data_IF_082159638081
#
_entry.id   IF_082159638081
#
_cell.length_a   1.000
_cell.length_b   1.000
_cell.length_c   1.000
_cell.angle_alpha   90.00
_cell.angle_beta   90.00
_cell.angle_gamma   90.00
#
_symmetry.space_group_name_H-M   'P 1'
#
loop_
_entity.id
_entity.type
_entity.pdbx_description
1 polymer ?
#
# COMPACT_ATOMS: atom_id res chain seq x y z
N UNK A 1 -10.67 23.01 -20.25
CA UNK A 1 -9.88 21.87 -19.54
C UNK A 1 -8.52 22.04 -19.13
N UNK A 2 -8.12 22.80 -18.11
CA UNK A 2 -6.49 22.42 -18.12
C UNK A 2 -5.74 21.52 -17.18
N UNK A 3 -4.59 21.10 -17.94
CA UNK A 3 -4.13 19.59 -17.41
C UNK A 3 -3.29 20.02 -16.22
N UNK A 4 -3.33 18.62 -15.45
CA UNK A 4 -2.70 19.03 -14.25
C UNK A 4 -1.35 19.09 -14.22
N UNK A 5 -0.85 19.71 -13.40
CA UNK A 5 0.87 19.33 -13.10
C UNK A 5 1.00 17.66 -12.59
N UNK A 6 2.22 17.24 -12.98
CA UNK A 6 3.29 15.87 -13.03
C UNK A 6 2.89 15.65 -11.77
N UNK A 7 2.84 16.39 -10.48
CA UNK A 7 2.96 16.20 -8.98
C UNK A 7 0.90 15.77 -8.02
N UNK A 8 0.52 16.71 -9.44
CA UNK A 8 -1.02 16.89 -8.85
C UNK A 8 -1.98 15.11 -9.68
N UNK A 9 -1.15 13.82 -9.52
CA UNK A 9 -1.74 12.78 -9.93
C UNK A 9 -1.61 12.25 -8.47
N UNK A 10 -2.21 11.41 -8.09
CA UNK A 10 -2.16 10.33 -7.07
C UNK A 10 -2.59 9.39 -7.61
N UNK A 11 -1.63 8.19 -6.76
CA UNK A 11 -1.99 7.03 -7.51
C UNK A 11 -2.53 5.98 -6.59
N UNK A 12 -3.35 5.38 -6.98
CA UNK A 12 -4.60 4.60 -6.94
C UNK A 12 -4.45 3.01 -6.62
N UNK A 13 -4.86 2.50 -5.52
CA UNK A 13 -4.55 0.95 -5.53
C UNK A 13 -6.13 0.47 -5.41
N UNK A 14 -7.28 -0.05 -6.38
CA UNK A 14 -8.26 -0.50 -5.89
C UNK A 14 -8.10 -1.47 -4.90
N UNK A 15 -9.54 -2.26 -3.94
CA UNK A 15 -9.56 -3.00 -3.40
C UNK A 15 -9.44 -4.13 -3.75
N UNK A 16 -9.49 -4.49 -5.19
CA UNK A 16 -9.40 -5.74 -5.86
C UNK A 16 -8.15 -5.74 -6.16
N UNK A 17 -6.61 -4.64 -6.62
CA UNK A 17 -5.82 -4.40 -6.65
C UNK A 17 -5.12 -4.44 -5.11
N UNK A 18 -5.63 -4.33 -4.53
CA UNK A 18 -4.91 -4.23 -3.01
C UNK A 18 -5.28 -5.88 -2.85
N UNK A 19 -6.11 -6.52 -2.59
CA UNK A 19 -6.37 -8.00 -1.89
C UNK A 19 -5.13 -8.72 -2.85
N UNK A 20 -4.89 -8.76 -4.70
CA UNK A 20 -4.01 -9.40 -4.76
C UNK A 20 -2.52 -9.40 -4.74
N UNK A 21 -2.16 -7.76 -4.59
CA UNK A 21 -1.01 -8.10 -3.47
C UNK A 21 -0.69 -8.54 -2.20
N UNK A 22 -1.32 -8.47 -1.54
CA UNK A 22 -1.74 -8.75 0.05
C UNK A 22 -1.63 -10.53 -0.33
N UNK A 23 -1.98 -10.97 -1.32
CA UNK A 23 -2.08 -12.18 -1.64
C UNK A 23 -0.64 -13.04 -2.17
N UNK A 24 -0.31 -12.03 -3.30
CA UNK A 24 1.09 -11.97 -3.87
C UNK A 24 2.38 -12.04 -2.50
N UNK A 25 2.23 -11.39 -1.72
CA UNK A 25 2.94 -11.54 -0.73
C UNK A 25 3.09 -12.58 0.45
N UNK A 26 1.57 -13.27 0.20
CA UNK A 26 1.03 -13.93 1.46
C UNK A 26 0.85 -13.37 2.59
N UNK A 27 -0.42 -13.69 2.58
CA UNK A 27 -1.03 -13.30 4.15
C UNK A 27 -0.09 -13.35 5.44
N UNK A 28 0.15 -14.27 5.78
CA UNK A 28 0.99 -14.60 6.99
C UNK A 28 2.49 -13.63 7.32
N UNK A 29 3.00 -13.02 6.01
CA UNK A 29 4.33 -12.50 5.87
C UNK A 29 3.61 -11.31 5.92
N UNK A 30 2.64 -10.86 5.03
CA UNK A 30 2.37 -9.33 5.42
C UNK A 30 2.24 -8.85 6.69
N UNK A 31 1.08 -9.59 7.61
CA UNK A 31 0.88 -9.12 8.68
C UNK A 31 1.72 -9.26 9.72
N UNK A 32 2.40 -10.38 8.87
CA UNK A 32 4.01 -10.13 10.34
C UNK A 32 5.06 -9.29 9.85
N UNK A 33 5.29 -8.27 9.03
CA UNK A 33 5.94 -7.20 8.20
C UNK A 33 5.31 -6.60 9.04
N UNK A 34 3.93 -5.95 8.74
CA UNK A 34 3.08 -4.95 8.85
C UNK A 34 3.06 -4.62 10.43
N UNK A 35 3.18 -5.36 10.82
CA UNK A 35 3.15 -5.52 12.31
C UNK A 35 4.59 -5.01 13.06
N UNK A 36 5.74 -5.06 12.35
CA UNK A 36 6.64 -4.97 12.74
C UNK A 36 7.39 -3.42 12.41
N UNK A 37 7.14 -3.12 11.51
CA UNK A 37 7.01 -1.87 10.74
C UNK A 37 6.20 -0.94 11.87
N UNK A 38 4.48 -1.23 11.93
CA UNK A 38 4.10 -0.70 13.21
C UNK A 38 4.79 -0.30 14.37
N UNK A 39 5.29 -1.75 14.84
CA UNK A 39 6.25 -1.10 16.19
C UNK A 39 7.47 -0.20 16.17
N UNK A 40 8.04 -0.32 15.38
CA UNK A 40 9.00 0.46 15.10
C UNK A 40 8.77 2.00 14.64
N UNK A 41 7.90 2.48 13.71
CA UNK A 41 6.91 3.85 14.30
C UNK A 41 6.72 4.09 15.41
N UNK A 42 6.51 3.03 16.38
CA UNK A 42 6.05 3.74 17.99
C UNK A 42 7.33 3.49 19.19
N UNK A 43 8.63 2.96 19.13
CA UNK A 43 9.28 2.83 19.68
C UNK A 43 10.25 4.39 19.28
#
# INVERSE_FOLDING_TARGET
>A
MTQPSRLAIVPFVSVDRMMKLVLAIGVERFLTELAAYIEEDFR
#
